data_IF_995106872166
#
_entry.id   IF_995106872166
#
_cell.length_a   1.000
_cell.length_b   1.000
_cell.length_c   1.000
_cell.angle_alpha   90.00
_cell.angle_beta   90.00
_cell.angle_gamma   90.00
#
_symmetry.space_group_name_H-M   'P 1'
#
loop_
_entity.id
_entity.type
_entity.pdbx_description
1 polymer ?
#
# COMPACT_ATOMS: atom_id res chain seq x y z
N UNK A 1 -11.12 8.49 19.87
CA UNK A 1 -9.87 8.63 19.31
C UNK A 1 -9.13 9.70 19.71
N UNK A 2 -8.06 8.96 20.62
CA UNK A 2 -7.81 9.63 21.65
C UNK A 2 -6.25 10.38 21.08
N UNK A 3 -6.09 11.45 20.61
CA UNK A 3 -4.75 11.93 20.18
C UNK A 3 -3.44 11.53 21.39
N UNK A 4 -2.74 10.71 20.93
CA UNK A 4 -1.48 10.18 21.59
C UNK A 4 -0.43 10.91 21.60
N UNK A 5 -0.23 11.67 22.90
CA UNK A 5 0.54 13.09 23.14
C UNK A 5 1.84 11.90 22.81
N UNK A 6 2.43 11.67 21.90
CA UNK A 6 4.05 11.06 21.62
C UNK A 6 5.12 12.23 21.73
N UNK A 7 4.51 13.21 22.06
CA UNK A 7 5.42 14.84 22.39
C UNK A 7 6.36 14.99 23.87
N UNK A 8 5.44 13.93 24.62
CA UNK A 8 6.03 14.54 26.07
C UNK A 8 7.55 13.34 26.17
N UNK A 9 8.10 12.77 25.25
CA UNK A 9 8.90 11.61 26.22
C UNK A 9 10.45 12.16 25.68
N UNK A 10 11.34 12.91 25.74
CA UNK A 10 12.51 13.31 25.40
C UNK A 10 13.42 12.18 25.09
N UNK A 11 13.14 12.36 23.61
CA UNK A 11 14.27 10.62 23.31
C UNK A 11 13.84 10.22 21.87
N UNK A 12 11.99 11.09 21.82
CA UNK A 12 11.25 10.05 20.48
C UNK A 12 11.31 11.31 19.82
N UNK A 13 11.37 11.11 18.23
CA UNK A 13 10.70 12.27 17.15
C UNK A 13 9.79 12.74 17.39
N UNK A 14 9.12 13.84 17.67
CA UNK A 14 7.64 14.22 17.06
C UNK A 14 7.00 13.62 16.37
N UNK A 15 5.90 12.90 15.96
CA UNK A 15 5.14 12.19 15.32
C UNK A 15 3.80 13.17 15.25
N UNK A 16 3.97 13.28 13.88
CA UNK A 16 2.51 13.58 12.87
C UNK A 16 1.56 13.37 13.17
N UNK A 17 0.08 13.69 12.85
CA UNK A 17 -1.56 13.10 13.18
C UNK A 17 -1.67 11.80 12.29
N UNK A 18 -0.92 11.38 11.50
CA UNK A 18 -0.04 10.22 10.30
C UNK A 18 1.00 9.90 10.91
N UNK A 19 1.12 9.93 11.55
CA UNK A 19 2.20 8.83 12.20
C UNK A 19 3.54 8.79 11.98
N UNK A 20 3.67 9.87 10.77
CA UNK A 20 5.61 10.08 10.42
C UNK A 20 6.07 11.16 11.17
N UNK A 21 7.57 10.95 10.93
CA UNK A 21 8.19 10.99 12.00
C UNK A 21 8.71 12.55 11.71
N UNK A 22 8.68 12.27 10.29
CA UNK A 22 9.28 14.00 9.24
C UNK A 22 8.22 14.72 8.49
N UNK A 23 8.39 16.06 9.03
CA UNK A 23 7.62 16.79 8.01
C UNK A 23 7.75 17.10 6.40
N UNK A 24 7.88 15.68 5.82
CA UNK A 24 7.71 15.77 4.14
C UNK A 24 6.79 16.56 3.83
N UNK A 25 6.81 17.88 3.06
CA UNK A 25 6.05 18.23 2.70
C UNK A 25 6.01 18.37 0.59
N UNK A 26 7.06 17.59 0.45
CA UNK A 26 7.36 17.46 -1.16
C UNK A 26 6.01 16.87 -1.75
N UNK A 27 5.46 15.99 -1.38
CA UNK A 27 4.78 15.20 -1.92
C UNK A 27 3.25 16.35 -2.22
N UNK A 28 2.69 17.07 -1.55
CA UNK A 28 2.01 17.79 -1.87
C UNK A 28 2.66 19.03 -2.37
N UNK A 29 3.95 19.35 -2.74
CA UNK A 29 4.42 20.73 -3.67
C UNK A 29 4.26 19.80 -5.08
N UNK A 30 4.80 18.77 -5.19
CA UNK A 30 4.75 17.65 -6.89
C UNK A 30 3.10 17.69 -7.17
N UNK A 31 2.39 17.54 -6.19
CA UNK A 31 0.58 17.13 -6.11
C UNK A 31 0.46 18.52 -6.78
N UNK A 32 0.55 19.61 -5.81
CA UNK A 32 0.07 20.98 -6.49
C UNK A 32 0.55 21.34 -7.61
N UNK A 33 1.81 21.50 -7.42
CA UNK A 33 2.40 21.92 -8.87
C UNK A 33 1.84 20.50 -10.45
N UNK A 34 1.70 20.07 -10.29
CA UNK A 34 0.96 19.01 -11.27
C UNK A 34 -0.75 19.17 -11.46
N UNK A 35 -0.99 19.55 -10.45
CA UNK A 35 -2.94 20.11 -10.61
C UNK A 35 -2.72 21.30 -10.84
N UNK A 36 -1.63 22.60 -10.41
CA UNK A 36 -1.62 23.79 -10.64
C UNK A 36 -1.09 24.22 -11.88
N UNK A 37 -0.27 23.40 -12.11
CA UNK A 37 0.83 24.03 -13.61
C UNK A 37 0.92 25.35 -14.17
N UNK A 38 0.55 26.01 -15.00
CA UNK A 38 0.37 27.52 -14.82
C UNK A 38 -0.14 28.37 -14.44
N UNK A 39 -1.11 27.76 -13.60
CA UNK A 39 -2.41 29.01 -12.79
C UNK A 39 -1.23 29.48 -11.88
N UNK A 40 -1.99 30.93 -11.73
CA UNK A 40 -1.54 31.23 -10.33
C UNK A 40 -2.77 31.03 -9.50
N UNK A 41 -2.02 31.46 -8.20
CA UNK A 41 -2.80 30.70 -6.68
C UNK A 41 -4.03 31.46 -6.39
N UNK A 42 -4.59 32.18 -7.18
CA UNK A 42 -5.80 32.15 -6.77
C UNK A 42 -6.97 31.48 -7.56
N UNK A 43 -6.18 31.34 -9.37
CA UNK A 43 -7.05 31.01 -10.21
C UNK A 43 -6.71 29.06 -10.14
N UNK A 44 -5.68 28.79 -9.15
CA UNK A 44 -5.48 27.30 -8.43
C UNK A 44 -6.37 26.92 -7.30
N UNK A 45 -6.27 27.77 -6.56
CA UNK A 45 -7.34 28.36 -5.20
C UNK A 45 -8.84 27.56 -5.77
N UNK A 46 -9.44 28.71 -6.56
CA UNK A 46 -10.29 28.75 -7.35
C UNK A 46 -11.40 27.55 -8.44
N UNK A 47 -10.18 26.72 -8.82
CA UNK A 47 -10.62 25.65 -9.83
C UNK A 47 -10.23 24.54 -8.48
N UNK A 48 -9.79 24.32 -7.87
CA UNK A 48 -9.97 23.12 -6.43
C UNK A 48 -11.03 23.35 -5.97
N UNK A 49 -11.79 24.48 -5.46
CA UNK A 49 -12.71 25.01 -4.68
C UNK A 49 -14.14 24.39 -5.57
N UNK A 50 -13.99 24.53 -7.07
CA UNK A 50 -15.00 24.18 -7.68
C UNK A 50 -15.17 23.04 -8.71
N UNK A 51 -13.91 22.39 -8.63
CA UNK A 51 -13.52 20.62 -9.06
C UNK A 51 -12.97 19.57 -8.01
N UNK A 52 -13.02 19.81 -6.85
CA UNK A 52 -12.55 19.07 -5.90
C UNK A 52 -13.58 17.64 -5.52
N UNK A 53 -14.32 17.91 -6.02
CA UNK A 53 -15.42 16.02 -6.11
C UNK A 53 -14.78 15.89 -7.11
N UNK A 54 -14.68 16.02 -8.37
CA UNK A 54 -13.95 15.50 -9.99
C UNK A 54 -12.47 15.30 -9.73
N UNK A 55 -11.64 16.41 -8.89
CA UNK A 55 -10.16 15.96 -8.97
C UNK A 55 -9.90 14.32 -7.58
N UNK A 56 -10.64 14.83 -7.16
CA UNK A 56 -11.00 13.53 -6.32
C UNK A 56 -11.20 12.12 -6.26
N UNK A 57 -11.83 12.28 -7.15
CA UNK A 57 -13.01 10.64 -8.12
C UNK A 57 -11.61 10.37 -8.79
N UNK A 58 -10.89 11.03 -9.87
CA UNK A 58 -10.30 10.78 -10.25
C UNK A 58 -8.80 10.25 -9.76
N UNK A 59 -8.25 10.92 -8.94
CA UNK A 59 -7.22 10.68 -8.08
C UNK A 59 -7.45 8.94 -7.35
N UNK A 60 -8.62 8.86 -7.46
CA UNK A 60 -9.20 7.67 -6.59
C UNK A 60 -9.16 6.53 -7.51
N UNK A 61 -9.67 6.98 -9.28
CA UNK A 61 -9.35 5.92 -9.90
C UNK A 61 -7.90 5.76 -10.21
N UNK A 62 -7.12 6.51 -10.36
CA UNK A 62 -5.78 6.22 -11.14
C UNK A 62 -5.02 5.33 -10.05
N UNK A 63 -5.14 5.81 -8.62
CA UNK A 63 -4.75 4.35 -7.30
C UNK A 63 -5.12 3.26 -7.39
N UNK A 64 -6.52 3.16 -7.72
CA UNK A 64 -7.24 1.99 -7.84
C UNK A 64 -6.25 1.36 -9.42
N UNK A 65 -6.22 2.36 -10.29
CA UNK A 65 -5.96 1.20 -10.93
C UNK A 65 -4.14 0.71 -10.96
N UNK A 66 -3.52 1.59 -10.41
CA UNK A 66 -2.56 0.80 -10.20
C UNK A 66 -2.36 0.14 -8.89
N UNK A 67 -2.89 -0.15 -7.82
CA UNK A 67 -3.23 -1.20 -6.84
C UNK A 67 -4.17 -2.24 -7.10
N UNK A 68 -5.19 -2.15 -7.88
CA UNK A 68 -6.12 -3.21 -8.41
C UNK A 68 -4.91 -4.60 -8.74
N UNK A 69 -5.19 -5.65 -7.58
CA UNK A 69 -4.53 -6.69 -8.01
C UNK A 69 -5.66 -7.11 -8.93
N UNK A 70 -5.46 -7.00 -10.76
CA UNK A 70 -6.13 -7.52 -12.01
C UNK A 70 -5.62 -8.53 -12.33
N UNK A 71 -3.79 -8.81 -12.15
CA UNK A 71 -3.31 -10.06 -12.15
C UNK A 71 -2.00 -10.71 -11.35
N UNK A 72 -2.25 -11.34 -10.37
CA UNK A 72 -1.29 -12.15 -9.80
C UNK A 72 -0.29 -13.08 -10.50
N UNK A 73 0.69 -12.32 -11.29
CA UNK A 73 1.67 -12.73 -11.93
C UNK A 73 2.85 -13.33 -11.44
N UNK A 74 2.69 -13.24 -10.10
CA UNK A 74 3.37 -14.01 -9.33
C UNK A 74 3.23 -15.08 -8.76
N UNK A 75 4.23 -16.42 -8.61
CA UNK A 75 3.79 -17.59 -8.59
C UNK A 75 2.52 -17.49 -7.07
N UNK A 76 1.58 -18.51 -7.52
CA UNK A 76 0.11 -18.52 -6.90
C UNK A 76 1.43 -18.60 -5.05
N UNK A 77 1.25 -18.02 -3.92
CA UNK A 77 1.60 -18.30 -2.69
C UNK A 77 0.81 -19.72 -2.41
N UNK A 78 1.41 -20.73 -2.21
CA UNK A 78 0.70 -22.06 -2.10
C UNK A 78 -0.01 -21.64 -0.86
N UNK A 79 -1.14 -21.96 -0.84
CA UNK A 79 -1.92 -22.19 0.30
C UNK A 79 -1.34 -22.57 1.11
N UNK A 80 -1.73 -22.22 2.98
CA UNK A 80 -1.31 -22.52 3.99
C UNK A 80 -1.48 -24.15 4.50
N UNK A 81 -1.75 -24.64 3.32
CA UNK A 81 -2.44 -26.13 3.48
C UNK A 81 -2.23 -27.10 2.56
N UNK A 82 -0.75 -26.87 2.46
CA UNK A 82 -0.11 -27.96 1.56
C UNK A 82 0.80 -28.65 1.76
N UNK A 83 1.30 -29.34 0.93
CA UNK A 83 2.49 -29.79 1.29
C UNK A 83 3.45 -29.95 0.45
N UNK A 84 4.75 -29.66 0.38
CA UNK A 84 5.94 -29.30 -0.71
C UNK A 84 6.86 -30.76 -0.24
N UNK A 85 6.44 -31.66 -1.82
CA UNK A 85 7.31 -32.47 -2.05
C UNK A 85 8.11 -32.48 -3.09
N UNK A 86 9.90 -32.37 -2.21
CA UNK A 86 10.97 -32.18 -3.17
C UNK A 86 11.53 -33.35 -3.03
N UNK A 87 11.05 -34.93 -3.34
CA UNK A 87 11.82 -35.92 -3.23
C UNK A 87 12.32 -36.16 -4.54
N UNK A 88 11.72 -35.61 -5.77
CA UNK A 88 12.02 -35.93 -7.43
C UNK A 88 12.80 -34.83 -7.41
N UNK A 89 14.52 -35.67 -8.22
CA UNK A 89 15.11 -34.67 -8.27
C UNK A 89 14.89 -32.99 -9.25
N UNK A 90 15.69 -32.26 -8.75
CA UNK A 90 15.59 -30.93 -9.02
C UNK A 90 13.45 -29.90 -9.31
N UNK A 91 12.51 -30.50 -8.96
CA UNK A 91 11.34 -30.01 -8.82
C UNK A 91 10.30 -30.41 -7.88
N UNK A 92 9.78 -29.16 -6.72
CA UNK A 92 9.12 -29.61 -6.16
C UNK A 92 7.69 -29.29 -6.14
N UNK A 93 6.95 -30.51 -5.95
CA UNK A 93 5.61 -30.17 -6.27
C UNK A 93 4.67 -29.84 -4.57
N UNK A 94 4.07 -29.19 -4.86
CA UNK A 94 2.46 -28.51 -4.16
C UNK A 94 1.21 -29.58 -3.85
N UNK A 95 1.22 -30.73 -2.95
CA UNK A 95 0.18 -31.09 -2.92
C UNK A 95 -1.15 -30.79 -1.78
N UNK A 96 -2.45 -30.66 -1.90
CA UNK A 96 -3.07 -30.77 -0.54
C UNK A 96 -3.03 -32.09 0.00
N UNK A 97 -2.54 -31.50 1.47
CA UNK A 97 -2.38 -31.96 2.85
C UNK A 97 -3.81 -32.41 2.82
N UNK A 98 -4.21 -31.45 3.54
CA UNK A 98 -5.46 -31.62 4.63
C UNK A 98 -6.38 -30.24 4.28
N UNK A 99 -7.56 -30.25 3.81
CA UNK A 99 -8.72 -29.02 3.79
C UNK A 99 -9.17 -28.30 5.31
N UNK A 100 -8.99 -28.86 6.02
CA UNK A 100 -8.98 -28.24 7.49
C UNK A 100 -7.76 -28.22 8.48
N UNK A 101 -6.69 -28.36 7.43
CA UNK A 101 -5.56 -27.66 8.28
C UNK A 101 -4.92 -26.89 8.49
N UNK A 102 -3.75 -26.33 9.28
CA UNK A 102 -3.19 -25.03 9.22
C UNK A 102 -1.61 -25.69 9.46
N UNK A 103 -0.97 -24.93 8.01
CA UNK A 103 1.09 -24.70 7.62
C UNK A 103 0.99 -26.08 6.38
N UNK A 104 1.95 -25.49 6.36
CA UNK A 104 2.88 -26.39 5.26
C UNK A 104 3.95 -27.14 5.51
N UNK A 105 3.69 -28.83 5.18
CA UNK A 105 4.29 -29.29 5.61
C UNK A 105 5.36 -29.85 4.72
N UNK A 106 7.03 -29.44 4.85
CA UNK A 106 7.92 -29.98 3.90
C UNK A 106 8.55 -31.50 3.86
N UNK A 107 8.30 -32.34 2.99
CA UNK A 107 8.93 -33.52 2.74
C UNK A 107 10.87 -33.47 2.17
N UNK A 108 11.63 -33.79 2.59
CA UNK A 108 12.90 -33.91 2.13
C UNK A 108 13.24 -35.71 2.04
N UNK A 109 14.06 -35.62 1.45
CA UNK A 109 14.92 -37.29 1.18
C UNK A 109 16.11 -37.20 2.11
#
# INVERSE_FOLDING_TARGET
>A
MSKVTDNVELGFPARMSDGRVITDWRPNCYMNNELGQSMGSWQYRTFLMRNASKVHSELLNNVKKDTECTNCTGAPVPNFKTEVDCTKQNICYYNLLDKNGLGQKTVYN
#
